data_IF_114543858001
#
_entry.id   IF_114543858001
#
_cell.length_a   1.000
_cell.length_b   1.000
_cell.length_c   1.000
_cell.angle_alpha   90.00
_cell.angle_beta   90.00
_cell.angle_gamma   90.00
#
_symmetry.space_group_name_H-M   'P 1'
#
loop_
_entity.id
_entity.type
_entity.pdbx_description
1 polymer ?
#
# COMPACT_ATOMS: atom_id res chain seq x y z
N UNK A 1 4.57 7.53 -22.08
CA UNK A 1 4.92 6.94 -20.69
C UNK A 1 4.92 7.63 -19.85
N UNK A 2 4.26 7.97 -18.48
CA UNK A 2 4.34 8.76 -17.19
C UNK A 2 5.17 8.31 -16.51
N UNK A 3 6.73 8.85 -15.43
CA UNK A 3 7.50 9.02 -14.83
C UNK A 3 6.31 8.42 -13.44
N UNK A 4 6.47 7.37 -12.74
CA UNK A 4 5.63 7.67 -11.42
C UNK A 4 6.75 7.88 -10.99
N UNK A 5 6.22 8.07 -9.29
CA UNK A 5 7.61 8.70 -7.97
C UNK A 5 7.82 7.85 -7.48
N UNK A 6 7.28 6.18 -7.36
CA UNK A 6 7.65 5.24 -6.72
C UNK A 6 8.35 4.01 -6.95
N UNK A 7 9.51 3.31 -5.76
CA UNK A 7 10.37 2.71 -6.55
C UNK A 7 10.28 1.51 -6.83
N UNK A 8 11.20 1.01 -7.96
CA UNK A 8 10.75 0.03 -8.97
C UNK A 8 9.45 -0.19 -9.92
N UNK A 9 9.16 0.99 -10.27
CA UNK A 9 8.24 1.27 -11.13
C UNK A 9 8.00 0.86 -12.64
N UNK A 10 9.51 0.74 -13.48
CA UNK A 10 9.83 0.45 -14.57
C UNK A 10 9.48 -0.74 -15.01
N UNK A 11 9.46 -1.84 -13.43
CA UNK A 11 9.38 -3.20 -13.32
C UNK A 11 7.61 -4.03 -12.67
N UNK A 12 7.10 -3.12 -12.31
CA UNK A 12 6.18 -2.92 -11.46
C UNK A 12 4.81 -2.94 -12.53
N UNK A 13 4.94 -4.28 -13.30
CA UNK A 13 3.67 -4.65 -14.40
C UNK A 13 3.24 -6.19 -14.35
N UNK A 14 3.85 -6.56 -12.59
CA UNK A 14 2.89 -8.04 -12.14
C UNK A 14 1.88 -7.87 -11.97
N UNK A 15 1.31 -9.17 -12.92
CA UNK A 15 0.00 -9.06 -12.97
C UNK A 15 -1.11 -9.69 -12.29
N UNK A 16 -2.01 -9.08 -11.41
CA UNK A 16 -2.61 -9.40 -10.61
C UNK A 16 -3.37 -10.69 -11.06
N UNK A 17 -3.17 -11.80 -9.44
CA UNK A 17 -3.57 -13.01 -9.22
C UNK A 17 -5.53 -13.22 -9.03
N UNK A 18 -6.36 -12.03 -8.86
CA UNK A 18 -7.49 -12.13 -8.29
C UNK A 18 -8.08 -10.78 -9.62
N UNK A 19 -9.40 -11.18 -9.88
CA UNK A 19 -10.47 -10.61 -10.36
C UNK A 19 -10.88 -9.88 -9.44
N UNK A 20 -11.23 -9.54 -7.91
CA UNK A 20 -11.88 -8.84 -6.94
C UNK A 20 -11.62 -7.32 -6.98
N UNK A 21 -10.89 -6.94 -8.22
CA UNK A 21 -10.47 -5.87 -8.32
C UNK A 21 -10.29 -4.93 -9.69
N UNK A 22 -11.64 -5.16 -10.72
CA UNK A 22 -11.82 -4.41 -11.53
C UNK A 22 -10.90 -3.15 -12.28
N UNK A 23 -9.83 -3.76 -13.27
CA UNK A 23 -9.42 -2.22 -13.26
C UNK A 23 -8.00 -2.48 -12.99
N UNK A 24 -8.00 -3.28 -11.90
CA UNK A 24 -6.52 -3.32 -11.01
C UNK A 24 -5.69 -4.67 -11.69
N UNK A 25 -4.94 -4.09 -13.40
CA UNK A 25 -4.15 -5.01 -13.31
C UNK A 25 -2.44 -5.65 -13.16
N UNK A 26 -1.99 -4.28 -12.66
CA UNK A 26 -0.77 -3.82 -12.18
C UNK A 26 -0.19 -3.03 -11.16
N UNK A 27 0.61 -3.30 -10.52
CA UNK A 27 0.59 -2.55 -9.11
C UNK A 27 0.91 -1.05 -10.07
N UNK A 28 1.46 -0.54 -11.07
CA UNK A 28 1.02 0.39 -11.29
C UNK A 28 -0.43 0.81 -11.39
N UNK A 29 -1.38 0.05 -12.22
CA UNK A 29 -3.01 0.39 -11.88
C UNK A 29 -3.55 0.95 -10.40
N UNK A 30 -2.59 0.06 -9.19
CA UNK A 30 -3.20 0.08 -8.45
C UNK A 30 -2.65 1.09 -7.63
N UNK A 31 -1.39 2.18 -8.27
CA UNK A 31 -0.76 3.04 -7.62
C UNK A 31 -1.69 4.32 -8.29
N UNK A 32 -2.41 4.29 -9.48
CA UNK A 32 -2.74 5.26 -9.79
C UNK A 32 -4.75 5.20 -9.39
N UNK A 33 -4.91 3.84 -8.35
CA UNK A 33 -6.34 3.90 -8.34
C UNK A 33 -5.92 4.18 -7.00
N UNK A 34 -5.01 4.01 -6.03
CA UNK A 34 -4.98 4.71 -4.45
C UNK A 34 -4.57 6.16 -4.96
N UNK A 35 -3.70 6.69 -5.81
CA UNK A 35 -3.45 8.17 -5.74
C UNK A 35 -4.60 8.51 -6.52
N UNK A 36 -5.29 8.38 -6.66
CA UNK A 36 -6.84 9.37 -7.08
C UNK A 36 -7.97 9.49 -5.60
N UNK A 37 -7.31 9.57 -4.78
CA UNK A 37 -8.26 10.13 -3.33
C UNK A 37 -8.80 8.89 -2.12
N UNK A 38 -7.95 7.70 -2.80
CA UNK A 38 -8.24 6.42 -1.81
C UNK A 38 -7.03 6.92 -0.41
N UNK A 39 -5.78 7.14 -1.20
CA UNK A 39 -4.71 7.35 -0.10
C UNK A 39 -5.06 9.08 0.46
N UNK A 40 -5.29 8.59 1.86
CA UNK A 40 -6.07 10.43 2.34
C UNK A 40 -5.79 10.42 4.11
N UNK A 41 -6.68 11.37 4.72
CA UNK A 41 -5.93 11.73 5.73
C UNK A 41 -6.66 10.08 6.76
N UNK A 42 -7.85 10.04 6.83
CA UNK A 42 -8.45 8.92 7.17
C UNK A 42 -7.45 7.48 7.05
N UNK A 43 -6.96 7.32 5.80
CA UNK A 43 -5.85 5.84 5.28
C UNK A 43 -5.05 6.12 6.56
N UNK A 44 -4.07 7.20 6.49
CA UNK A 44 -3.15 7.69 7.27
C UNK A 44 -2.85 7.44 8.92
N UNK A 45 -1.70 7.15 9.12
CA UNK A 45 -1.40 6.48 10.30
C UNK A 45 -1.65 7.76 11.47
N UNK A 46 -2.25 7.58 12.42
CA UNK A 46 -2.86 8.92 13.46
C UNK A 46 -1.66 9.42 13.59
N UNK A 47 -0.11 9.16 14.36
CA UNK A 47 0.89 9.21 14.58
C UNK A 47 1.39 10.05 13.36
N UNK A 48 1.34 10.11 12.13
CA UNK A 48 2.04 10.71 10.79
C UNK A 48 0.19 11.26 10.15
N UNK A 49 -0.76 11.80 10.68
CA UNK A 49 -1.77 12.51 10.28
C UNK A 49 -1.17 14.07 9.49
N UNK A 50 -1.04 14.19 11.38
CA UNK A 50 -0.56 15.87 10.89
C UNK A 50 0.52 16.26 9.98
N UNK A 51 1.21 15.04 9.72
CA UNK A 51 2.07 15.31 8.56
C UNK A 51 1.54 15.27 7.25
N UNK A 52 0.39 14.60 7.20
CA UNK A 52 -0.02 14.19 6.18
C UNK A 52 -0.41 15.21 4.88
N UNK A 53 -0.20 15.22 3.42
CA UNK A 53 -0.66 16.48 2.47
C UNK A 53 -1.17 15.64 1.28
N UNK A 54 -1.77 16.84 0.41
CA UNK A 54 -2.25 15.57 -0.79
C UNK A 54 -0.90 15.55 -1.66
N UNK A 55 0.29 16.26 -1.69
CA UNK A 55 1.58 16.25 -2.07
C UNK A 55 2.10 15.31 -1.64
N UNK A 56 2.11 14.85 -0.25
CA UNK A 56 2.44 13.52 0.93
C UNK A 56 1.39 12.67 0.67
N UNK A 57 0.89 12.51 0.12
CA UNK A 57 -0.38 11.25 -0.02
C UNK A 57 0.04 9.89 0.30
N UNK A 58 1.68 9.34 0.48
CA UNK A 58 1.97 8.16 0.60
C UNK A 58 2.35 8.05 2.15
N UNK A 59 2.20 9.62 2.81
CA UNK A 59 2.96 9.36 4.43
C UNK A 59 2.06 8.18 4.78
N UNK A 60 2.50 7.87 5.72
CA UNK A 60 1.96 6.57 7.20
C UNK A 60 0.81 5.39 6.31
N UNK A 61 1.01 5.38 4.98
CA UNK A 61 0.24 4.38 4.21
C UNK A 61 1.30 2.87 4.07
N UNK A 62 2.38 2.70 4.36
CA UNK A 62 3.22 2.04 3.63
C UNK A 62 2.97 0.35 4.08
N UNK A 63 2.39 0.21 5.42
CA UNK A 63 2.50 -1.25 5.69
C UNK A 63 1.12 -1.74 5.26
N UNK A 64 -0.55 -0.79 5.34
CA UNK A 64 -1.50 -0.92 4.42
C UNK A 64 -1.43 -1.23 3.40
N UNK A 65 -0.81 -0.72 2.86
CA UNK A 65 -0.51 -1.01 0.95
C UNK A 65 0.14 -2.07 0.45
N UNK A 66 1.59 -2.10 1.64
CA UNK A 66 2.17 -3.39 0.85
C UNK A 66 1.36 -4.63 1.55
N UNK A 67 0.46 -4.78 2.11
CA UNK A 67 0.05 -5.83 2.55
C UNK A 67 -1.58 -6.02 1.16
N UNK A 68 -2.28 -4.98 0.91
CA UNK A 68 -3.32 -4.57 0.11
C UNK A 68 -2.58 -5.08 -1.64
N UNK A 69 -1.41 -4.94 -1.52
CA UNK A 69 -0.61 -4.96 -2.98
C UNK A 69 -0.11 -6.78 -2.87
N UNK A 70 0.15 -7.00 -1.30
CA UNK A 70 0.23 -8.95 -1.39
C UNK A 70 -1.06 -9.51 -1.87
N UNK A 71 -2.48 -8.89 -1.35
CA UNK A 71 -3.09 -9.49 -1.42
C UNK A 71 -3.80 -9.76 -3.05
N UNK A 72 -3.42 -8.94 -3.90
CA UNK A 72 -3.90 -9.05 -4.73
C UNK A 72 -2.51 -8.96 -5.63
N UNK A 73 -1.31 -9.15 -5.63
CA UNK A 73 -0.51 -9.79 -6.82
C UNK A 73 0.71 -11.00 -5.59
N UNK A 74 -0.09 -10.98 -4.88
CA UNK A 74 0.68 -12.37 -4.35
C UNK A 74 2.25 -11.33 -3.79
N UNK A 75 3.06 -12.54 -3.48
CA UNK A 75 4.46 -12.25 -3.09
C UNK A 75 5.00 -12.29 -1.68
N UNK A 76 5.84 -11.63 -1.19
CA UNK A 76 6.19 -11.49 0.35
C UNK A 76 6.37 -9.78 -0.05
N UNK A 77 6.02 -9.50 1.37
CA UNK A 77 5.99 -7.97 2.25
C UNK A 77 7.86 -7.66 2.83
N UNK A 78 8.42 -6.86 2.51
CA UNK A 78 9.70 -6.92 3.51
C UNK A 78 9.11 -5.60 3.96
N UNK A 79 10.58 -5.59 5.09
CA UNK A 79 10.28 -4.45 5.78
C UNK A 79 11.71 -3.72 6.01
N UNK A 80 11.86 -2.55 5.60
CA UNK A 80 12.89 -1.36 5.88
C UNK A 80 13.36 -1.33 7.15
N UNK A 81 14.09 -1.14 8.08
CA UNK A 81 14.30 -0.93 9.46
C UNK A 81 14.47 0.63 9.12
N UNK A 82 13.49 0.92 9.90
CA UNK A 82 13.66 2.41 10.82
C UNK A 82 14.68 3.01 12.10
N UNK A 83 14.85 4.44 11.78
CA UNK A 83 15.64 4.60 13.16
C UNK A 83 14.97 4.98 14.48
N UNK A 84 13.48 4.79 14.28
CA UNK A 84 12.24 4.92 15.31
C UNK A 84 12.20 3.66 15.65
N UNK A 85 12.70 2.80 15.19
CA UNK A 85 12.48 1.14 15.29
C UNK A 85 11.55 0.67 14.41
N UNK A 86 10.43 1.43 13.85
CA UNK A 86 8.97 0.89 13.06
C UNK A 86 10.15 0.27 11.55
N UNK A 87 8.82 -0.90 11.11
CA UNK A 87 9.27 -1.05 9.61
C UNK A 87 8.64 -0.12 8.90
N UNK A 88 9.43 0.22 7.51
CA UNK A 88 8.70 0.79 6.29
C UNK A 88 8.52 -0.61 5.39
N UNK A 89 7.28 -0.50 5.04
CA UNK A 89 7.04 -1.91 4.07
C UNK A 89 7.48 -1.75 2.69
N UNK A 90 7.39 -2.66 2.19
CA UNK A 90 7.48 -2.80 0.73
C UNK A 90 7.19 -4.24 0.01
N UNK A 91 6.95 -4.71 -1.36
CA UNK A 91 6.64 -5.53 -1.95
C UNK A 91 7.62 -6.18 -2.89
N UNK A 92 8.16 -7.59 -2.64
CA UNK A 92 9.19 -8.33 -3.28
C UNK A 92 8.13 -9.55 -4.35
N UNK A 93 7.79 -9.30 -5.32
CA UNK A 93 6.79 -10.24 -6.41
C UNK A 93 7.14 -10.38 -7.28
N UNK A 94 7.48 -12.09 -7.67
CA UNK A 94 8.15 -13.05 -8.26
C UNK A 94 9.38 -12.26 -9.24
N UNK A 95 10.67 -12.24 -7.50
CA UNK A 95 11.57 -11.50 -7.83
C UNK A 95 12.11 -9.74 -8.29
N UNK A 96 10.40 -9.37 -8.89
CA UNK A 96 10.13 -7.65 -8.70
C UNK A 96 10.35 -7.49 -7.08
N UNK A 97 11.28 -6.09 -6.99
CA UNK A 97 11.03 -5.15 -5.84
C UNK A 97 9.93 -3.96 -6.39
N UNK A 98 8.96 -3.64 -5.60
CA UNK A 98 8.17 -2.20 -6.04
C UNK A 98 7.76 -1.64 -4.35
N UNK A 99 7.66 -0.53 -4.20
CA UNK A 99 7.59 0.17 -2.70
C UNK A 99 6.50 1.52 -3.70
N UNK A 100 4.85 1.50 -3.66
CA UNK A 100 4.13 2.17 -3.65
C UNK A 100 3.83 3.04 -2.72
N UNK A 101 4.46 3.26 -1.27
CA UNK A 101 4.40 4.68 -0.92
C UNK A 101 6.52 5.15 -0.75
N UNK A 102 7.06 4.86 -1.64
CA UNK A 102 8.19 5.50 -1.49
C UNK A 102 8.55 6.86 -1.40
N UNK A 103 7.33 7.12 -1.85
CA UNK A 103 7.72 8.99 -2.81
C UNK A 103 7.10 9.41 -1.01
N UNK A 104 6.97 8.85 -0.41
CA UNK A 104 7.03 9.85 1.05
C UNK A 104 7.89 10.15 1.68
N UNK A 105 9.21 9.48 0.94
CA UNK A 105 11.09 10.04 1.31
C UNK A 105 11.73 10.91 0.79
N UNK A 106 10.95 11.48 -0.06
CA UNK A 106 11.57 12.60 -1.03
C UNK A 106 12.66 12.43 -1.67
N UNK A 107 13.47 12.13 -1.52
CA UNK A 107 14.97 12.47 -1.97
C UNK A 107 16.01 11.44 -0.86
N UNK A 108 15.50 10.84 -0.12
CA UNK A 108 15.47 9.57 0.75
C UNK A 108 16.15 8.35 -0.28
N UNK A 109 17.80 8.07 0.01
CA UNK A 109 17.82 6.62 -0.66
C UNK A 109 17.40 5.57 0.29
N UNK A 110 16.59 4.88 -0.08
CA UNK A 110 15.92 3.25 0.50
C UNK A 110 16.84 2.21 0.31
N UNK A 111 17.72 1.23 1.36
CA UNK A 111 18.23 0.21 0.95
C UNK A 111 16.77 -0.88 0.61
N UNK A 112 16.30 -1.86 -0.59
CA UNK A 112 16.20 -2.90 -0.51
C UNK A 112 16.61 -3.66 -0.68
N UNK A 113 17.86 -4.03 0.08
CA UNK A 113 18.53 -5.08 0.37
C UNK A 113 18.56 -6.03 1.33
N UNK A 114 18.44 -7.57 1.60
CA UNK A 114 18.48 -8.26 2.59
C UNK A 114 17.58 -7.71 4.10
N UNK A 115 16.33 -7.20 3.54
CA UNK A 115 15.50 -6.84 4.30
C UNK A 115 14.71 -7.93 5.21
N UNK A 116 14.08 -8.00 6.19
CA UNK A 116 13.62 -8.80 6.82
C UNK A 116 11.84 -9.15 6.42
N UNK A 117 11.30 -10.06 6.03
CA UNK A 117 9.79 -10.20 6.11
C UNK A 117 9.27 -9.82 6.92
N UNK A 118 8.28 -9.45 6.81
CA UNK A 118 7.12 -8.42 7.27
C UNK A 118 5.50 -9.10 7.09
N UNK A 119 5.03 -10.13 8.70
CA UNK A 119 3.87 -10.55 8.68
C UNK A 119 2.72 -9.67 9.28
N UNK A 120 1.53 -10.46 8.42
CA UNK A 120 0.41 -8.77 8.26
C UNK A 120 -0.49 -9.25 9.83
N UNK A 121 0.21 -10.40 10.33
CA UNK A 121 -0.65 -10.86 11.93
C UNK A 121 0.14 -9.91 12.68
N UNK A 122 1.28 -9.76 12.92
CA UNK A 122 2.39 -8.41 13.62
C UNK A 122 1.87 -7.52 13.35
N UNK A 123 1.94 -6.98 12.17
CA UNK A 123 1.54 -5.45 11.91
C UNK A 123 -0.32 -5.35 12.27
N UNK A 124 -1.36 -6.50 12.58
CA UNK A 124 -2.60 -6.14 12.25
C UNK A 124 -3.13 -6.55 13.95
N UNK A 125 -2.35 -7.03 14.43
CA UNK A 125 -2.18 -6.96 15.80
C UNK A 125 -2.73 -5.69 16.51
N UNK A 126 -2.42 -5.00 15.71
CA UNK A 126 -2.70 -3.83 16.33
C UNK A 126 -3.88 -3.36 15.71
N UNK A 127 -5.56 -2.90 16.24
CA UNK A 127 -6.87 -2.99 15.98
C UNK A 127 -6.53 -1.85 14.83
N UNK A 128 -6.11 -0.49 15.27
CA UNK A 128 -5.81 0.62 14.73
C UNK A 128 -5.10 0.32 12.85
N UNK A 129 -4.00 -0.42 12.76
CA UNK A 129 -3.68 -0.47 11.31
C UNK A 129 -4.66 -1.31 10.84
N UNK A 130 -5.49 -2.43 11.53
CA UNK A 130 -6.59 -3.59 10.72
C UNK A 130 -7.61 -2.65 10.19
N UNK A 131 -8.25 -1.71 10.94
CA UNK A 131 -9.39 -0.74 10.53
C UNK A 131 -9.01 0.09 9.82
N UNK A 132 -7.49 0.41 9.28
CA UNK A 132 -6.82 1.14 8.19
C UNK A 132 -6.96 0.30 6.51
N UNK A 133 -6.34 -0.69 6.87
CA UNK A 133 -6.19 -1.55 5.80
C UNK A 133 -7.78 -2.16 5.26
N UNK A 134 -8.98 -2.37 6.27
CA UNK A 134 -10.14 -2.51 5.86
C UNK A 134 -10.78 -1.15 5.35
N UNK A 135 -10.60 0.01 5.79
CA UNK A 135 -11.13 1.17 5.01
C UNK A 135 -10.57 1.52 4.13
N UNK A 136 -9.40 1.06 3.55
CA UNK A 136 -8.30 1.04 1.86
C UNK A 136 -8.72 0.27 1.31
N UNK A 137 -9.19 -1.23 1.47
CA UNK A 137 -9.56 -1.62 0.83
C UNK A 137 -11.10 -1.67 -0.11
N UNK A 138 -11.64 -1.62 1.25
CA UNK A 138 -13.21 -1.04 1.11
C UNK A 138 -13.24 0.20 0.03
N UNK A 139 -12.34 1.39 0.14
CA UNK A 139 -12.47 1.86 -1.03
C UNK A 139 -11.88 2.09 -2.23
N UNK A 140 -10.89 0.59 -2.13
CA UNK A 140 -10.64 0.71 -3.52
C UNK A 140 -11.74 0.01 -4.18
N UNK A 141 -12.52 -1.18 -3.67
CA UNK A 141 -13.15 -1.68 -4.05
C UNK A 141 -14.46 -0.70 -4.47
N UNK A 142 -15.27 0.11 -3.66
CA UNK A 142 -15.64 0.78 -4.58
C UNK A 142 -15.60 1.57 -5.35
N UNK A 143 -14.16 1.99 -5.68
CA UNK A 143 -13.70 2.67 -7.07
C UNK A 143 -13.89 1.63 -8.38
N UNK A 144 -13.27 0.23 -7.86
CA UNK A 144 -13.30 -0.45 -8.85
C UNK A 144 -15.00 -0.92 -9.27
N UNK A 145 -16.28 -0.04 -8.63
CA UNK A 145 -17.37 -0.75 -9.16
C UNK A 145 -17.81 -1.38 -8.32
N UNK A 146 -17.33 -2.14 -7.42
CA UNK A 146 -17.96 -2.95 -6.33
C UNK A 146 -18.53 -2.89 -5.15
N UNK A 147 -20.35 -2.60 -5.41
CA UNK A 147 -20.77 -2.07 -4.21
C UNK A 147 -20.20 -3.20 -3.22
N UNK A 148 -20.22 -2.80 -1.88
CA UNK A 148 -20.56 -3.91 -0.76
C UNK A 148 -21.86 -3.46 -0.60
N UNK A 149 -22.08 -4.73 -0.97
CA UNK A 149 -23.54 -5.38 -0.78
C UNK A 149 -23.50 -6.03 1.05
N UNK A 150 -24.07 -5.21 1.95
CA UNK A 150 -23.54 -5.16 3.07
C UNK A 150 -24.45 -4.01 3.97
N UNK A 151 -26.26 -4.16 3.72
CA UNK A 151 -27.05 -3.53 4.63
C UNK A 151 -27.25 -4.74 5.58
N UNK A 152 -26.93 -3.99 7.06
CA UNK A 152 -28.07 -4.95 8.35
C UNK A 152 -27.66 -4.08 9.13
N UNK A 153 -28.38 -2.65 9.19
CA UNK A 153 -28.88 -2.33 10.60
C UNK A 153 -29.80 -2.81 11.08
N UNK A 154 -30.14 -3.73 11.95
CA UNK A 154 -31.21 -3.75 12.98
C UNK A 154 -31.09 -3.02 13.74
#
# INVERSE_FOLDING_TARGET
MGNYQFYGWEQADVPALTNDYPGIRTPRDLYDALSAGIWRAETCAPRLRNGWTEENKTLGQCSITAFLAQDIFGGKVCGIRRPDGNYHCYNVVDGHTFDLTSEQFGSEKLSYDGNPEQFRETHFAKEEKRLRYELLRRLLRERCGLRTDGGAMS
#
